data_IF_692320322474
#
_entry.id   IF_692320322474
#
_cell.length_a   1.000
_cell.length_b   1.000
_cell.length_c   1.000
_cell.angle_alpha   90.00
_cell.angle_beta   90.00
_cell.angle_gamma   90.00
#
_symmetry.space_group_name_H-M   'P 1'
#
loop_
_entity.id
_entity.type
_entity.pdbx_description
1 polymer ?
#
# COMPACT_ATOMS: atom_id res chain seq x y z
N UNK A 1 -21.88 -8.66 48.13
CA UNK A 1 -21.83 -10.35 48.32
C UNK A 1 -21.97 -10.66 46.81
N UNK A 2 -20.58 -11.86 46.40
CA UNK A 2 -20.60 -13.00 45.27
C UNK A 2 -20.50 -12.41 44.18
N UNK A 3 -18.56 -13.17 43.90
CA UNK A 3 -17.56 -12.81 42.91
C UNK A 3 -17.80 -13.61 41.58
N UNK A 4 -17.35 -13.53 40.84
CA UNK A 4 -16.08 -14.38 39.59
C UNK A 4 -15.87 -13.68 38.21
N UNK A 5 -15.14 -13.59 37.64
CA UNK A 5 -13.67 -15.00 37.66
C UNK A 5 -13.04 -14.34 36.81
N UNK A 6 -11.75 -14.28 37.21
CA UNK A 6 -10.42 -13.65 36.42
C UNK A 6 -10.40 -14.44 35.40
N UNK A 7 -10.39 -14.17 34.00
CA UNK A 7 -9.44 -15.02 33.16
C UNK A 7 -8.41 -14.52 32.64
N UNK A 8 -7.12 -15.40 33.92
CA UNK A 8 -5.54 -15.59 33.81
C UNK A 8 -5.75 -16.07 32.63
N UNK A 9 -5.58 -15.88 31.01
CA UNK A 9 -4.48 -16.69 30.33
C UNK A 9 -3.42 -16.25 30.48
N UNK A 10 -2.81 -16.90 31.28
CA UNK A 10 -0.99 -17.47 31.19
C UNK A 10 -1.36 -18.24 30.27
N UNK A 11 -0.84 -17.55 28.90
CA UNK A 11 -0.15 -18.56 28.24
C UNK A 11 1.06 -19.19 28.72
N UNK A 12 1.80 -20.10 28.64
CA UNK A 12 2.71 -21.25 29.02
C UNK A 12 3.33 -21.08 27.57
N UNK A 13 3.85 -19.45 27.86
CA UNK A 13 5.39 -19.76 27.10
C UNK A 13 6.23 -21.08 26.91
N UNK A 14 6.21 -21.89 26.36
CA UNK A 14 7.04 -23.19 26.06
C UNK A 14 8.30 -21.86 25.80
N UNK A 15 9.11 -22.43 27.12
CA UNK A 15 10.51 -21.88 26.94
C UNK A 15 11.16 -23.26 26.02
N UNK A 16 11.39 -23.17 25.08
CA UNK A 16 11.75 -24.08 24.49
C UNK A 16 13.37 -23.49 25.16
N UNK A 17 13.98 -24.13 26.36
CA UNK A 17 15.42 -24.57 27.11
C UNK A 17 16.31 -25.58 26.03
N UNK A 18 15.97 -25.97 25.25
CA UNK A 18 16.25 -27.13 24.85
C UNK A 18 16.81 -27.03 23.31
N UNK A 19 16.11 -25.91 22.87
CA UNK A 19 16.20 -25.32 21.56
C UNK A 19 15.33 -26.38 20.21
N UNK A 20 15.02 -27.37 20.40
CA UNK A 20 14.01 -28.04 19.66
C UNK A 20 12.57 -27.71 19.60
N UNK A 21 12.24 -26.42 19.42
CA UNK A 21 11.24 -25.62 18.57
C UNK A 21 11.32 -25.93 17.04
N UNK A 22 9.87 -25.19 16.86
CA UNK A 22 9.78 -25.59 15.16
C UNK A 22 10.89 -24.94 14.53
N UNK A 23 11.78 -25.89 13.70
CA UNK A 23 12.39 -25.88 12.36
C UNK A 23 11.90 -25.67 11.40
N UNK A 24 11.94 -24.58 10.72
CA UNK A 24 11.31 -24.79 9.42
C UNK A 24 10.09 -24.10 9.00
N UNK A 25 9.95 -23.89 7.67
CA UNK A 25 8.41 -22.59 7.54
C UNK A 25 6.79 -23.69 8.14
N UNK A 26 5.92 -23.29 8.84
CA UNK A 26 4.96 -24.04 9.02
C UNK A 26 3.98 -24.77 8.00
N UNK A 27 4.53 -23.48 6.84
CA UNK A 27 3.78 -23.92 5.64
C UNK A 27 4.97 -23.55 4.10
N UNK A 28 4.61 -24.66 3.16
CA UNK A 28 5.61 -24.14 2.40
C UNK A 28 5.36 -22.89 1.13
N UNK A 29 6.22 -22.40 0.67
CA UNK A 29 6.48 -21.04 0.19
C UNK A 29 5.41 -21.22 -0.78
N UNK A 30 4.84 -21.81 -1.66
CA UNK A 30 3.57 -21.79 -2.42
C UNK A 30 2.18 -21.91 -2.00
N UNK A 31 2.35 -21.74 -0.97
CA UNK A 31 1.04 -21.57 -0.39
C UNK A 31 0.50 -19.84 0.43
N UNK A 32 -0.74 -19.65 0.13
CA UNK A 32 -1.22 -17.99 -0.27
C UNK A 32 -0.70 -17.55 1.54
N UNK A 33 -0.77 -18.95 2.73
CA UNK A 33 -0.98 -18.91 3.68
C UNK A 33 0.81 -18.45 3.93
N UNK A 34 1.44 -18.78 3.40
CA UNK A 34 3.03 -18.11 3.72
C UNK A 34 3.28 -16.66 2.97
N UNK A 35 2.50 -15.92 2.23
CA UNK A 35 2.91 -14.63 1.83
C UNK A 35 2.87 -13.24 3.07
N UNK A 36 3.79 -12.97 2.79
CA UNK A 36 4.43 -11.95 3.76
C UNK A 36 3.10 -10.51 3.68
N UNK A 37 3.12 -9.70 4.27
CA UNK A 37 2.23 -8.86 4.57
C UNK A 37 2.67 -7.51 2.91
N UNK A 38 3.98 -7.47 2.80
CA UNK A 38 4.14 -6.64 1.72
C UNK A 38 3.59 -7.49 0.24
N UNK A 39 3.74 -8.92 0.27
CA UNK A 39 3.36 -9.43 -0.73
C UNK A 39 1.77 -9.36 -1.26
N UNK A 40 0.91 -9.60 0.20
CA UNK A 40 0.04 -9.32 0.05
C UNK A 40 -1.08 -7.93 -0.17
N UNK A 41 -0.16 -6.44 0.12
CA UNK A 41 -0.82 -5.60 -0.29
C UNK A 41 -0.18 -5.03 -1.85
N UNK A 42 0.59 -5.66 -2.40
CA UNK A 42 1.27 -5.63 -4.02
C UNK A 42 -0.03 -6.64 -4.42
N UNK A 43 -0.39 -7.53 -3.98
CA UNK A 43 -1.63 -7.91 -5.05
C UNK A 43 -2.55 -7.62 -4.89
N UNK A 44 -2.99 -6.62 -3.74
CA UNK A 44 -4.09 -5.87 -3.64
C UNK A 44 -4.28 -4.27 -4.56
N UNK A 45 -2.85 -3.84 -4.39
CA UNK A 45 -2.57 -3.04 -5.34
C UNK A 45 -2.61 -3.28 -7.03
N UNK A 46 -2.33 -4.55 -7.41
CA UNK A 46 -2.34 -4.99 -8.71
C UNK A 46 -4.27 -5.30 -8.68
N UNK A 47 -4.83 -6.01 -7.95
CA UNK A 47 -6.42 -6.31 -8.52
C UNK A 47 -7.34 -4.64 -8.57
N UNK A 48 -6.45 -3.64 -7.73
CA UNK A 48 -7.44 -2.11 -7.75
C UNK A 48 -7.07 -1.99 -8.87
N UNK A 49 -5.66 -2.16 -9.66
CA UNK A 49 -4.96 -1.34 -10.73
C UNK A 49 -5.86 -1.77 -11.85
N UNK A 50 -5.93 -3.18 -12.18
CA UNK A 50 -6.43 -3.96 -13.58
C UNK A 50 -7.48 -3.47 -13.77
N UNK A 51 -9.00 -3.12 -13.26
CA UNK A 51 -9.72 -2.07 -13.89
C UNK A 51 -9.33 -1.28 -14.50
N UNK A 52 -8.70 -0.31 -13.90
CA UNK A 52 -8.10 1.09 -14.40
C UNK A 52 -7.40 1.04 -15.97
N UNK A 53 -6.17 0.29 -15.31
CA UNK A 53 -5.52 -0.58 -16.64
C UNK A 53 -6.04 -0.81 -18.15
N UNK A 54 -7.29 -1.80 -17.52
CA UNK A 54 -8.32 -2.67 -19.00
C UNK A 54 -9.04 -1.08 -19.81
N UNK A 55 -9.39 -0.13 -18.60
CA UNK A 55 -9.69 0.98 -19.67
C UNK A 55 -9.04 2.21 -20.24
N UNK A 56 -7.76 2.18 -19.62
CA UNK A 56 -6.71 3.24 -19.88
C UNK A 56 -5.25 3.30 -20.71
N UNK A 57 -5.11 1.80 -21.06
CA UNK A 57 -4.19 0.64 -21.09
C UNK A 57 -2.91 1.90 -21.90
N UNK A 58 -3.48 2.55 -23.14
CA UNK A 58 -2.42 3.36 -23.97
C UNK A 58 -2.23 4.42 -23.76
N UNK A 59 -2.80 4.88 -22.58
CA UNK A 59 -2.38 6.23 -21.74
C UNK A 59 -1.50 5.95 -20.61
N UNK A 60 -1.66 4.64 -20.13
CA UNK A 60 -0.80 4.41 -18.76
C UNK A 60 0.58 3.72 -19.08
N UNK A 61 0.39 3.08 -20.51
CA UNK A 61 1.84 2.34 -21.08
C UNK A 61 3.09 3.36 -20.44
N UNK A 62 3.38 4.70 -20.03
CA UNK A 62 4.40 5.38 -19.97
C UNK A 62 4.30 5.47 -18.19
N UNK A 63 3.45 4.68 -17.30
CA UNK A 63 3.33 4.93 -15.71
C UNK A 63 4.10 3.34 -15.32
N UNK A 64 4.73 3.77 -14.30
CA UNK A 64 4.77 3.00 -13.69
C UNK A 64 4.21 2.80 -11.91
N UNK A 65 3.73 1.89 -11.41
CA UNK A 65 3.21 2.07 -9.94
C UNK A 65 4.27 1.38 -8.69
N UNK A 66 4.67 1.84 -7.96
CA UNK A 66 5.41 1.11 -6.93
C UNK A 66 5.25 1.71 -5.56
N UNK A 67 5.71 0.44 -5.14
CA UNK A 67 4.96 0.53 -3.32
C UNK A 67 6.69 0.55 -2.36
N UNK A 68 6.04 1.31 -1.65
CA UNK A 68 7.30 2.13 -0.75
C UNK A 68 6.43 1.92 0.74
N UNK A 69 7.40 1.53 1.59
CA UNK A 69 6.75 1.25 2.93
C UNK A 69 6.55 2.31 3.66
N UNK A 70 7.25 3.65 3.97
CA UNK A 70 7.25 4.95 4.44
C UNK A 70 7.68 6.08 3.94
N UNK A 71 7.19 7.37 3.86
CA UNK A 71 7.52 8.28 3.15
C UNK A 71 8.83 8.49 3.92
N UNK A 72 9.84 9.22 3.37
CA UNK A 72 11.06 9.84 3.82
C UNK A 72 10.13 11.10 4.69
N UNK A 73 10.68 11.23 6.00
CA UNK A 73 9.70 12.44 6.92
C UNK A 73 10.44 13.83 6.12
N UNK A 74 9.54 14.19 5.70
CA UNK A 74 10.37 15.51 5.69
C UNK A 74 9.21 16.44 6.83
N UNK A 75 9.95 17.64 7.41
CA UNK A 75 9.74 17.79 8.64
C UNK A 75 7.90 18.53 8.64
N UNK A 76 7.55 18.66 9.21
CA UNK A 76 5.65 18.60 8.96
C UNK A 76 6.08 20.48 9.16
N UNK A 77 5.30 20.96 7.89
CA UNK A 77 5.47 22.28 7.05
C UNK A 77 6.28 22.67 6.06
N UNK A 78 6.78 21.65 5.96
CA UNK A 78 7.58 22.13 4.36
C UNK A 78 6.22 22.56 3.42
N UNK A 79 6.82 22.83 2.51
CA UNK A 79 5.39 23.54 0.90
C UNK A 79 5.34 22.16 0.43
N UNK A 80 4.10 22.48 0.18
CA UNK A 80 3.04 21.42 -0.59
C UNK A 80 4.07 20.71 -1.81
N UNK A 81 4.36 19.30 -1.78
CA UNK A 81 5.23 18.91 -2.98
C UNK A 81 4.34 18.18 -4.29
N UNK A 82 4.58 18.63 -5.12
CA UNK A 82 3.67 18.49 -5.94
C UNK A 82 3.86 17.68 -6.65
N UNK A 83 1.81 16.59 -6.84
CA UNK A 83 1.78 15.45 -7.24
C UNK A 83 1.67 14.57 -5.86
N UNK A 84 1.52 14.81 -4.56
CA UNK A 84 2.12 14.24 -3.64
C UNK A 84 0.14 13.95 -2.72
N UNK A 85 -0.45 13.22 -2.35
CA UNK A 85 -1.81 13.02 -2.09
C UNK A 85 -1.73 12.32 -0.17
N UNK A 86 -1.68 13.68 0.47
CA UNK A 86 -1.88 13.30 1.59
C UNK A 86 -3.05 13.19 1.95
N UNK A 87 -3.32 12.53 3.06
CA UNK A 87 -4.51 13.13 4.63
C UNK A 87 -3.77 13.30 5.97
N UNK A 88 -4.01 14.48 6.59
CA UNK A 88 -3.57 14.83 7.64
C UNK A 88 -2.64 15.31 7.97
N UNK A 89 -1.65 15.82 6.48
CA UNK A 89 -0.09 15.99 6.65
C UNK A 89 0.74 14.20 6.56
N UNK A 90 0.48 13.19 6.47
CA UNK A 90 0.76 12.28 6.05
C UNK A 90 0.87 11.32 4.55
N UNK A 91 1.71 11.47 3.60
CA UNK A 91 1.52 11.04 2.31
C UNK A 91 0.87 9.85 2.26
N UNK A 92 0.11 9.46 1.60
CA UNK A 92 -0.60 8.36 1.29
C UNK A 92 -0.11 7.80 -0.33
N UNK A 93 -0.10 8.80 -1.25
CA UNK A 93 0.46 8.40 -2.81
C UNK A 93 1.90 9.51 -3.11
N UNK A 94 2.74 9.59 -3.99
CA UNK A 94 3.04 10.09 -4.61
C UNK A 94 3.55 9.88 -6.27
N UNK A 95 3.39 11.00 -6.97
CA UNK A 95 3.17 10.93 -8.57
C UNK A 95 4.79 11.70 -8.66
N UNK A 96 5.40 10.81 -9.43
CA UNK A 96 7.04 11.31 -9.76
C UNK A 96 6.38 11.05 -11.54
N UNK A 97 6.36 12.93 -11.78
CA UNK A 97 6.65 13.29 -13.28
C UNK A 97 7.83 12.55 -14.18
N UNK A 98 7.62 12.19 -15.32
CA UNK A 98 8.58 11.81 -15.81
C UNK A 98 9.44 13.01 -16.43
N UNK A 99 10.78 12.80 -16.35
CA UNK A 99 12.06 13.59 -16.20
C UNK A 99 13.36 13.08 -16.77
N UNK A 100 14.35 13.62 -16.38
CA UNK A 100 15.39 13.15 -16.55
C UNK A 100 16.49 12.88 -15.26
N UNK A 101 16.55 11.72 -14.93
CA UNK A 101 17.66 11.30 -13.51
C UNK A 101 19.06 12.20 -13.42
N UNK A 102 19.43 12.14 -12.32
CA UNK A 102 21.16 12.80 -12.33
C UNK A 102 22.01 12.29 -13.14
N UNK A 103 21.78 11.09 -14.00
CA UNK A 103 22.76 10.64 -15.00
C UNK A 103 22.64 11.06 -16.44
N UNK A 104 21.23 11.80 -16.71
CA UNK A 104 20.58 12.02 -18.03
C UNK A 104 20.06 10.98 -18.49
N UNK A 105 19.45 10.39 -17.91
CA UNK A 105 18.43 9.07 -18.56
C UNK A 105 17.47 9.88 -18.85
N UNK A 106 16.73 9.32 -19.68
CA UNK A 106 14.77 9.11 -19.21
C UNK A 106 14.57 9.00 -18.23
N UNK A 107 13.54 9.22 -17.26
CA UNK A 107 12.74 8.61 -16.47
C UNK A 107 11.18 8.66 -16.88
N UNK A 108 10.42 7.10 -16.72
CA UNK A 108 9.02 7.18 -16.67
C UNK A 108 8.59 7.82 -15.75
N UNK A 109 7.38 8.59 -15.50
CA UNK A 109 6.46 8.49 -14.75
C UNK A 109 5.88 7.57 -13.62
N UNK A 110 5.72 7.71 -12.76
CA UNK A 110 5.60 7.03 -11.42
C UNK A 110 4.41 6.90 -10.39
N UNK A 111 3.40 6.42 -10.34
CA UNK A 111 3.30 6.33 -8.88
C UNK A 111 3.81 5.67 -7.65
N UNK A 112 3.88 6.10 -6.95
CA UNK A 112 4.51 5.35 -5.37
C UNK A 112 3.16 5.53 -4.51
N UNK A 113 2.68 4.17 -4.30
CA UNK A 113 2.09 4.63 -2.76
C UNK A 113 2.59 4.00 -1.84
N UNK A 114 2.46 4.71 -0.40
CA UNK A 114 2.60 4.12 1.09
C UNK A 114 2.11 3.23 1.56
N UNK A 115 2.67 1.93 1.74
CA UNK A 115 1.85 1.05 2.38
C UNK A 115 1.52 1.13 3.79
N UNK A 116 2.36 1.93 4.61
CA UNK A 116 2.33 1.78 6.14
C UNK A 116 1.22 3.04 6.22
N UNK A 117 1.38 4.08 6.17
CA UNK A 117 -0.02 5.14 6.06
C UNK A 117 -1.17 4.68 5.55
N UNK A 118 -1.18 3.44 4.48
CA UNK A 118 -2.43 2.94 4.02
C UNK A 118 -3.17 1.96 5.03
N UNK A 119 -2.25 0.86 5.11
CA UNK A 119 -2.37 0.25 6.45
C UNK A 119 -3.16 0.50 7.99
N UNK A 120 -2.50 1.58 8.03
CA UNK A 120 -2.86 2.14 9.59
C UNK A 120 -4.15 3.01 9.63
N UNK A 121 -4.73 3.57 8.34
CA UNK A 121 -5.77 3.96 8.33
C UNK A 121 -7.07 3.34 7.71
N UNK A 122 -7.11 2.35 6.79
CA UNK A 122 -8.10 1.12 6.54
C UNK A 122 -8.01 0.25 8.42
N UNK A 123 -9.82 -0.17 8.24
CA UNK A 123 -10.01 -0.52 9.60
C UNK A 123 -9.43 -1.85 9.49
N UNK A 124 -9.81 -2.73 8.00
CA UNK A 124 -10.04 -4.08 7.84
C UNK A 124 -9.57 -4.13 6.21
N UNK A 125 -9.29 -5.51 5.49
CA UNK A 125 -8.75 -5.43 4.44
C UNK A 125 -9.80 -4.85 3.41
N UNK A 126 -10.71 -4.61 3.58
CA UNK A 126 -11.81 -4.44 2.82
C UNK A 126 -12.05 -2.70 2.48
N UNK A 127 -11.84 -2.01 3.83
CA UNK A 127 -11.27 -1.01 4.17
C UNK A 127 -10.26 -0.49 2.85
N UNK A 128 -9.03 -1.56 3.49
CA UNK A 128 -7.79 -1.29 2.35
C UNK A 128 -7.67 -1.15 0.88
N UNK A 129 -8.61 -2.02 0.55
CA UNK A 129 -9.01 -2.28 -0.81
C UNK A 129 -9.54 -1.39 -1.67
N UNK A 130 -10.53 -0.58 -0.85
CA UNK A 130 -10.89 0.19 -1.42
C UNK A 130 -10.45 1.48 -1.12
N UNK A 131 -9.89 2.18 -0.17
CA UNK A 131 -8.71 2.94 0.14
C UNK A 131 -7.55 3.19 -1.22
N UNK A 132 -7.28 1.78 -0.95
CA UNK A 132 -6.36 1.66 -2.38
C UNK A 132 -6.29 2.15 -3.93
N UNK A 133 -7.77 1.40 -3.61
CA UNK A 133 -8.30 2.26 -4.81
C UNK A 133 -8.92 3.51 -5.55
N UNK A 134 -9.01 3.61 -4.46
CA UNK A 134 -9.67 5.28 -4.00
C UNK A 134 -8.12 6.35 -4.42
N UNK A 135 -7.21 6.12 -4.11
CA UNK A 135 -5.98 6.69 -3.96
C UNK A 135 -5.60 6.63 -5.39
N UNK A 136 -5.67 4.78 -5.89
CA UNK A 136 -4.53 4.96 -7.59
C UNK A 136 -5.64 5.89 -8.12
N UNK A 137 -7.08 5.66 -8.18
CA UNK A 137 -8.44 6.58 -9.31
C UNK A 137 -7.51 8.53 -9.38
N UNK A 138 -7.08 8.90 -7.48
CA UNK A 138 -6.60 10.55 -7.95
C UNK A 138 -5.50 10.40 -8.43
N UNK A 139 -5.10 9.45 -8.17
CA UNK A 139 -3.18 9.68 -8.98
C UNK A 139 -3.33 9.36 -10.10
N UNK A 140 -4.05 8.78 -11.04
CA UNK A 140 -3.82 8.39 -12.41
C UNK A 140 -4.87 9.59 -13.00
N UNK A 141 -5.88 10.28 -12.61
CA UNK A 141 -6.94 11.14 -12.75
C UNK A 141 -5.65 12.30 -12.89
N UNK A 142 -4.59 12.53 -12.01
CA UNK A 142 -3.98 13.33 -11.40
C UNK A 142 -2.76 13.54 -12.79
N UNK A 143 -2.61 11.98 -12.69
CA UNK A 143 -1.81 11.86 -14.68
C UNK A 143 -1.80 12.29 -15.54
N UNK A 144 -3.36 11.65 -16.12
CA UNK A 144 -3.79 12.19 -16.96
C UNK A 144 -4.43 13.41 -17.34
N UNK A 145 -4.47 14.00 -16.15
CA UNK A 145 -5.52 15.60 -16.08
C UNK A 145 -6.50 15.28 -16.71
N UNK A 146 -7.30 14.61 -15.76
CA UNK A 146 -8.86 14.30 -15.45
C UNK A 146 -9.39 14.13 -14.73
N UNK A 147 -10.79 14.48 -14.66
CA UNK A 147 -11.57 14.54 -13.25
C UNK A 147 -11.24 12.75 -12.56
N UNK A 148 -11.02 12.26 -11.15
CA UNK A 148 -11.22 11.09 -10.95
C UNK A 148 -12.63 10.34 -10.87
N UNK A 149 -13.22 10.78 -11.25
CA UNK A 149 -15.04 10.43 -11.35
C UNK A 149 -15.03 9.71 -13.14
N UNK A 150 -14.30 10.02 -13.49
CA UNK A 150 -13.93 9.59 -15.41
C UNK A 150 -13.13 8.32 -15.32
N UNK A 151 -12.39 8.24 -14.29
CA UNK A 151 -11.49 7.51 -14.19
C UNK A 151 -11.98 5.75 -13.25
N UNK A 152 -12.39 6.20 -12.16
CA UNK A 152 -13.50 5.24 -11.18
C UNK A 152 -14.33 4.64 -12.18
N UNK A 153 -14.84 5.21 -12.66
CA UNK A 153 -16.33 4.33 -13.82
C UNK A 153 -16.83 3.82 -13.18
N UNK A 154 -17.47 4.01 -12.40
CA UNK A 154 -18.86 3.74 -11.58
C UNK A 154 -19.90 4.57 -11.89
N UNK A 155 -20.47 4.06 -13.02
CA UNK A 155 -21.75 4.65 -13.29
C UNK A 155 -22.79 3.48 -13.71
#
# INVERSE_FOLDING_TARGET
MVTARSFRRRGRRNRDRHGRGLRGPLYPSTLPASSTRAEKFDALVLDALEPIEARWRTELTKLDVAVDDVPEVTPAGGPPQEGVLADSGVPLARLVQAGVDRRGQPTRARIVLYRRPLEVRAKDSADLADLVHDVLVEQVATYLGLDPEVIDGES
#
